data_IF_044532888030
#
_entry.id   IF_044532888030
#
_cell.length_a   1.000
_cell.length_b   1.000
_cell.length_c   1.000
_cell.angle_alpha   90.00
_cell.angle_beta   90.00
_cell.angle_gamma   90.00
#
_symmetry.space_group_name_H-M   'P 1'
#
loop_
_entity.id
_entity.type
_entity.pdbx_description
1 polymer ?
#
# COMPACT_ATOMS: atom_id res chain seq x y z
N UNK A 1 -7.61 -1.95 19.55
CA UNK A 1 -6.34 -2.61 19.21
C UNK A 1 -5.16 -1.88 20.39
N UNK A 2 -4.56 -1.77 21.29
CA UNK A 2 -3.71 -1.23 22.00
C UNK A 2 -2.12 -1.64 22.16
N UNK A 3 -1.92 -2.73 21.78
CA UNK A 3 -0.58 -3.40 21.52
C UNK A 3 -0.29 -4.29 20.71
N UNK A 4 0.95 -4.43 20.23
CA UNK A 4 1.11 -5.84 19.29
C UNK A 4 0.85 -6.93 19.47
N UNK A 5 0.43 -7.25 20.77
CA UNK A 5 -0.32 -8.48 20.87
C UNK A 5 -1.39 -8.59 20.54
N UNK A 6 -2.45 -8.01 20.28
CA UNK A 6 -3.91 -7.89 20.25
C UNK A 6 -3.78 -8.33 18.68
N UNK A 7 -2.80 -8.61 18.09
CA UNK A 7 -2.22 -9.34 16.24
C UNK A 7 -2.42 -10.37 16.01
N UNK A 8 -2.01 -11.28 17.78
CA UNK A 8 -1.80 -12.44 17.62
C UNK A 8 -3.31 -13.17 16.92
N UNK A 9 -2.94 -14.41 15.83
CA UNK A 9 -3.90 -14.81 15.32
C UNK A 9 -5.17 -14.14 14.96
N UNK A 10 -4.93 -12.91 14.88
CA UNK A 10 -5.63 -12.59 13.30
C UNK A 10 -5.30 -12.74 12.17
N UNK A 11 -6.38 -12.85 11.61
CA UNK A 11 -6.34 -13.05 9.93
C UNK A 11 -6.39 -11.35 9.30
N UNK A 12 -5.35 -11.04 9.02
CA UNK A 12 -4.87 -9.76 8.56
C UNK A 12 -4.62 -9.96 7.07
N UNK A 13 -5.51 -9.33 6.46
CA UNK A 13 -5.24 -9.01 4.83
C UNK A 13 -4.08 -8.68 4.37
N UNK A 14 -3.56 -8.77 3.66
CA UNK A 14 -2.09 -7.94 3.08
C UNK A 14 -2.16 -8.30 1.63
N UNK A 15 -1.29 -7.16 1.49
CA UNK A 15 -0.67 -7.16 0.06
C UNK A 15 0.24 -8.44 -0.50
N UNK A 16 -0.08 -9.30 -1.37
CA UNK A 16 0.82 -10.83 -1.58
C UNK A 16 2.67 -10.40 -1.97
N UNK A 17 2.83 -9.66 -0.87
CA UNK A 17 4.79 -9.72 -0.91
C UNK A 17 5.50 -10.63 0.10
N UNK A 18 6.10 -11.40 0.17
CA UNK A 18 7.17 -12.33 0.99
C UNK A 18 7.71 -11.65 2.26
N UNK A 19 8.31 -9.84 2.24
CA UNK A 19 8.47 -9.00 3.60
C UNK A 19 7.29 -8.18 4.17
N UNK A 20 6.28 -8.37 3.38
CA UNK A 20 4.59 -8.09 4.44
C UNK A 20 4.17 -9.13 5.25
N UNK A 21 4.24 -10.50 4.44
CA UNK A 21 3.82 -11.15 5.12
C UNK A 21 4.57 -11.59 6.63
N UNK A 22 6.38 -12.06 6.01
CA UNK A 22 7.00 -12.41 7.47
C UNK A 22 6.53 -11.50 8.11
N UNK A 23 6.90 -10.14 8.24
CA UNK A 23 6.44 -9.34 9.07
C UNK A 23 5.14 -9.55 10.08
N UNK A 24 4.14 -10.04 9.62
CA UNK A 24 2.72 -9.56 10.53
C UNK A 24 3.05 -11.62 10.73
N UNK A 25 3.55 -12.20 10.35
CA UNK A 25 3.88 -13.79 11.30
C UNK A 25 4.74 -13.46 12.58
N UNK A 26 5.54 -12.50 12.07
CA UNK A 26 6.58 -12.23 13.80
C UNK A 26 5.87 -11.65 14.84
N UNK A 27 5.05 -10.98 14.37
CA UNK A 27 3.91 -10.42 15.16
C UNK A 27 3.12 -11.24 15.82
N UNK A 28 2.83 -12.94 15.22
CA UNK A 28 1.90 -13.31 15.66
C UNK A 28 0.74 -13.66 14.91
N UNK A 29 0.57 -12.73 14.04
CA UNK A 29 -0.54 -12.61 12.80
C UNK A 29 -0.74 -13.85 12.18
N UNK A 30 -2.21 -14.13 11.85
CA UNK A 30 -2.40 -14.74 10.71
C UNK A 30 -2.66 -14.55 9.19
N UNK A 31 -1.31 -13.30 8.33
CA UNK A 31 -1.58 -13.09 7.16
C UNK A 31 -2.08 -13.87 6.32
N UNK A 32 -2.90 -13.38 5.49
CA UNK A 32 -3.99 -13.40 4.33
C UNK A 32 -3.38 -12.88 3.12
N UNK A 33 -2.89 -12.99 1.77
CA UNK A 33 -2.35 -12.40 1.21
C UNK A 33 -3.62 -12.42 -0.17
N UNK A 34 -4.09 -11.55 -0.50
CA UNK A 34 -5.46 -11.14 -1.45
C UNK A 34 -5.04 -10.01 -2.17
N UNK A 35 -5.65 -10.61 -3.60
CA UNK A 35 -5.46 -9.10 -4.40
C UNK A 35 -6.77 -8.07 -4.03
N UNK A 36 -5.96 -6.78 -4.51
CA UNK A 36 -7.23 -5.38 -4.08
C UNK A 36 -8.63 -5.91 -4.33
N UNK A 37 -8.99 -6.08 -5.35
CA UNK A 37 -10.27 -6.47 -5.71
C UNK A 37 -11.01 -7.45 -4.67
N UNK A 38 -10.41 -8.30 -4.21
CA UNK A 38 -11.10 -9.32 -3.36
C UNK A 38 -11.27 -8.54 -1.81
N UNK A 39 -10.49 -7.58 -1.55
CA UNK A 39 -10.69 -6.94 -0.27
C UNK A 39 -11.70 -6.80 0.63
N UNK A 40 -12.45 -6.06 0.11
CA UNK A 40 -13.63 -5.28 0.17
C UNK A 40 -14.82 -6.94 0.83
N UNK A 41 -15.01 -7.18 -0.22
CA UNK A 41 -15.85 -8.36 -0.09
C UNK A 41 -15.44 -9.47 1.11
N UNK A 42 -13.71 -9.44 1.61
CA UNK A 42 -13.12 -10.52 2.22
C UNK A 42 -13.37 -10.05 3.78
N UNK A 43 -13.65 -8.58 3.93
CA UNK A 43 -13.84 -8.18 5.32
C UNK A 43 -15.16 -7.74 5.48
N UNK A 44 -16.20 -7.42 4.56
CA UNK A 44 -17.19 -7.50 5.02
C UNK A 44 -17.79 -9.37 5.17
N UNK A 45 -17.45 -9.97 4.77
CA UNK A 45 -17.54 -11.45 5.57
C UNK A 45 -17.14 -12.07 6.25
N UNK A 46 -16.28 -11.18 7.11
CA UNK A 46 -15.35 -12.11 7.84
C UNK A 46 -14.46 -12.85 7.29
N UNK A 47 -14.02 -13.05 6.32
CA UNK A 47 -13.06 -13.44 5.47
C UNK A 47 -11.49 -13.80 6.31
N UNK A 48 -11.19 -12.12 6.45
CA UNK A 48 -10.41 -11.58 7.27
C UNK A 48 -11.13 -10.08 8.84
N UNK A 49 -10.03 -10.45 9.64
CA UNK A 49 -10.54 -9.70 10.63
C UNK A 49 -9.91 -8.36 10.77
N UNK A 50 -8.61 -8.08 9.77
CA UNK A 50 -8.23 -6.87 9.44
C UNK A 50 -7.47 -6.47 8.01
N UNK A 51 -7.26 -5.29 7.39
CA UNK A 51 -6.54 -5.33 6.50
C UNK A 51 -5.34 -4.66 6.90
N UNK A 52 -4.28 -4.81 6.74
CA UNK A 52 -3.22 -3.62 6.51
C UNK A 52 -3.26 -2.83 5.14
N UNK A 53 -3.35 -1.65 4.67
CA UNK A 53 -3.80 -0.79 3.44
C UNK A 53 -3.30 0.89 3.65
N UNK A 54 -2.80 1.23 2.91
CA UNK A 54 -2.48 3.19 3.09
C UNK A 54 -4.22 3.57 3.33
N UNK A 55 -3.89 5.12 3.93
CA UNK A 55 -5.72 5.80 4.12
C UNK A 55 -5.67 6.24 2.96
N UNK A 56 -5.16 6.33 1.38
CA UNK A 56 -5.60 6.61 0.74
C UNK A 56 -6.69 5.66 -0.17
N UNK A 57 -6.47 4.32 -0.14
CA UNK A 57 -7.24 3.72 -0.49
C UNK A 57 -7.96 3.42 0.24
N UNK A 58 -7.80 3.01 1.68
CA UNK A 58 -9.06 2.62 2.87
C UNK A 58 -9.90 4.14 2.52
N UNK A 59 -9.64 4.84 2.20
CA UNK A 59 -10.67 6.16 1.98
C UNK A 59 -11.37 5.88 0.42
N UNK A 60 -10.68 5.67 -0.46
CA UNK A 60 -11.35 5.62 -1.98
C UNK A 60 -11.86 4.17 -2.29
N UNK A 61 -11.74 2.96 -1.74
CA UNK A 61 -12.06 1.56 -1.48
C UNK A 61 -13.32 1.99 -0.19
N UNK A 62 -13.68 2.66 0.04
CA UNK A 62 -15.03 2.47 1.52
C UNK A 62 -14.79 1.82 2.37
N UNK A 63 -13.33 1.29 2.66
CA UNK A 63 -12.69 0.40 3.77
C UNK A 63 -13.39 0.52 4.88
N UNK A 64 -13.65 1.70 5.42
CA UNK A 64 -13.99 2.51 6.60
C UNK A 64 -15.65 2.41 6.86
N UNK A 65 -16.26 1.76 5.71
CA UNK A 65 -17.79 1.00 6.03
C UNK A 65 -17.86 0.02 6.93
N UNK A 66 -16.79 -1.28 7.16
CA UNK A 66 -16.69 -2.17 6.95
C UNK A 66 -15.84 -2.18 8.08
N UNK A 67 -15.28 -1.22 8.88
CA UNK A 67 -13.98 -1.09 10.09
C UNK A 67 -14.49 -0.55 11.08
N UNK A 68 -14.05 -0.50 11.63
CA UNK A 68 -14.57 0.37 13.48
C UNK A 68 -13.28 0.70 13.85
N UNK A 69 -12.25 0.41 13.36
CA UNK A 69 -11.20 1.27 13.97
C UNK A 69 -9.74 0.69 12.93
N UNK A 70 -8.89 2.30 12.70
CA UNK A 70 -8.01 2.36 12.03
C UNK A 70 -6.75 2.67 13.32
N UNK A 71 -5.77 1.89 13.02
CA UNK A 71 -4.47 1.95 13.55
C UNK A 71 -3.36 2.78 12.78
N UNK A 72 -3.33 3.74 12.75
CA UNK A 72 -2.17 4.45 12.04
C UNK A 72 -0.84 4.34 12.33
N UNK A 73 -0.20 3.06 12.02
CA UNK A 73 1.46 2.58 12.68
C UNK A 73 2.23 2.95 11.95
N UNK A 74 2.39 3.57 10.89
CA UNK A 74 3.33 3.89 9.83
C UNK A 74 4.53 2.71 9.94
N UNK A 75 4.49 1.73 10.07
CA UNK A 75 5.41 0.63 10.25
C UNK A 75 5.90 0.27 8.68
N UNK A 76 5.10 1.14 7.86
CA UNK A 76 5.86 0.50 6.78
C UNK A 76 5.54 1.97 5.42
N UNK A 77 7.13 1.64 4.72
CA UNK A 77 6.54 2.86 3.61
C UNK A 77 6.65 1.81 2.13
N UNK A 78 5.75 2.08 1.09
CA UNK A 78 5.53 1.52 -0.31
C UNK A 78 6.45 2.43 -1.13
N UNK A 79 7.48 1.83 -1.47
CA UNK A 79 8.16 2.37 -2.56
C UNK A 79 7.79 2.75 -3.72
N UNK A 80 7.41 3.98 -4.71
CA UNK A 80 7.31 3.34 -6.37
C UNK A 80 8.16 3.54 -6.79
N UNK A 81 8.75 2.72 -7.77
CA UNK A 81 9.56 2.52 -8.99
C UNK A 81 8.96 2.68 -10.48
N UNK A 82 9.47 3.40 -11.11
CA UNK A 82 9.37 3.39 -12.42
C UNK A 82 10.53 2.88 -13.17
N UNK A 83 10.08 1.50 -13.94
CA UNK A 83 11.16 0.88 -14.61
C UNK A 83 10.43 0.61 -16.31
N UNK A 84 11.86 0.80 -17.21
CA UNK A 84 11.53 0.69 -18.50
C UNK A 84 12.23 -0.54 -18.90
N UNK A 85 11.23 -1.62 -19.35
CA UNK A 85 12.41 -3.41 -20.47
C UNK A 85 13.56 -2.66 -20.91
N UNK A 86 14.61 -3.07 -20.58
CA UNK A 86 15.49 -3.04 -20.95
C UNK A 86 16.50 -3.50 -22.44
N UNK A 87 14.96 -4.56 -23.13
CA UNK A 87 14.89 -4.50 -24.30
C UNK A 87 14.44 -2.94 -25.03
N UNK A 88 13.61 -2.23 -24.89
CA UNK A 88 12.95 -1.55 -25.03
C UNK A 88 14.13 -0.18 -24.93
N UNK A 89 14.68 0.07 -23.97
CA UNK A 89 15.84 0.98 -23.39
C UNK A 89 17.10 0.97 -24.50
N UNK A 90 17.72 -0.34 -24.77
CA UNK A 90 18.59 -0.20 -25.90
C UNK A 90 17.83 0.19 -27.68
N UNK A 91 16.96 0.13 -27.77
CA UNK A 91 16.39 0.30 -29.00
C UNK A 91 15.77 1.95 -28.94
N UNK A 92 16.48 2.92 -27.94
CA UNK A 92 15.92 4.29 -27.57
C UNK A 92 17.36 4.90 -28.27
N UNK A 93 17.13 6.31 -28.83
CA UNK A 93 18.34 7.04 -28.48
C UNK A 93 18.62 7.61 -27.50
N UNK A 94 19.70 8.17 -27.53
CA UNK A 94 20.71 8.64 -26.11
C UNK A 94 19.58 10.21 -25.79
N UNK A 95 19.05 10.59 -27.01
CA UNK A 95 18.18 11.69 -26.53
C UNK A 95 16.77 11.62 -25.79
N UNK A 96 16.21 10.34 -26.68
CA UNK A 96 15.17 10.18 -26.03
C UNK A 96 15.07 8.68 -24.51
N UNK A 97 16.07 8.21 -24.48
CA UNK A 97 16.19 8.00 -22.85
C UNK A 97 16.60 9.33 -21.73
N UNK A 98 17.13 10.48 -22.36
CA UNK A 98 17.58 11.30 -21.29
C UNK A 98 16.18 11.97 -21.40
N UNK A 99 15.45 12.08 -22.22
CA UNK A 99 14.06 13.16 -22.11
C UNK A 99 12.90 12.01 -21.06
N UNK A 100 12.63 10.75 -21.67
CA UNK A 100 12.39 10.09 -20.46
C UNK A 100 12.90 10.04 -19.05
N UNK A 101 14.22 9.83 -18.29
CA UNK A 101 14.34 10.33 -17.49
C UNK A 101 14.34 10.92 -16.77
N UNK A 102 14.27 12.50 -17.43
CA UNK A 102 13.62 13.82 -16.92
C UNK A 102 12.57 13.72 -17.04
N UNK A 103 11.57 13.59 -17.77
CA UNK A 103 10.39 13.48 -17.69
C UNK A 103 9.67 12.57 -16.07
N UNK A 104 10.29 11.19 -16.01
CA UNK A 104 10.31 10.58 -15.25
C UNK A 104 10.24 11.37 -14.07
N UNK A 105 11.85 12.14 -13.47
CA UNK A 105 12.14 12.31 -12.46
C UNK A 105 11.31 14.06 -12.09
N UNK A 106 10.97 14.61 -12.90
CA UNK A 106 10.00 16.03 -12.72
C UNK A 106 8.75 15.18 -12.73
N UNK A 107 8.01 13.74 -12.95
CA UNK A 107 6.65 13.58 -12.65
C UNK A 107 6.70 12.86 -11.31
N UNK A 108 7.52 11.93 -10.43
CA UNK A 108 8.05 11.01 -9.48
C UNK A 108 8.19 12.86 -7.90
N UNK A 109 9.10 13.59 -8.39
CA UNK A 109 8.73 14.69 -7.56
C UNK A 109 7.19 15.23 -7.43
N UNK A 110 6.84 15.76 -8.38
CA UNK A 110 5.29 16.03 -8.66
C UNK A 110 4.42 15.29 -7.23
N UNK A 111 4.14 13.78 -7.92
CA UNK A 111 3.58 13.08 -6.97
C UNK A 111 4.06 13.24 -6.08
N UNK A 112 5.18 13.05 -5.56
CA UNK A 112 5.85 13.20 -4.31
C UNK A 112 5.35 14.37 -3.73
N UNK A 113 5.46 15.84 -3.72
CA UNK A 113 4.86 16.58 -3.78
C UNK A 113 3.36 16.29 -2.83
N UNK A 114 2.57 15.82 -3.89
CA UNK A 114 0.72 16.19 -3.56
C UNK A 114 0.89 14.96 -2.90
N UNK A 115 1.26 13.97 -2.59
CA UNK A 115 0.86 13.20 -1.15
C UNK A 115 1.43 13.76 -0.22
N UNK A 116 2.27 14.00 -0.11
CA UNK A 116 3.14 14.87 1.18
C UNK A 116 2.10 16.20 1.73
N UNK A 117 1.23 17.16 0.57
CA UNK A 117 0.35 17.91 0.90
C UNK A 117 -1.36 17.12 1.52
N UNK A 118 -1.71 15.90 0.60
CA UNK A 118 -2.24 15.21 0.53
C UNK A 118 -2.90 13.90 2.32
N UNK A 119 -1.53 13.59 2.79
CA UNK A 119 -1.91 12.48 3.78
C UNK A 119 -1.97 12.86 4.85
N UNK A 120 -2.28 14.04 5.26
CA UNK A 120 -2.71 15.02 6.36
C UNK A 120 -4.05 14.82 6.78
N UNK A 121 -4.62 15.04 5.15
CA UNK A 121 -6.14 15.26 4.59
C UNK A 121 -6.80 13.61 4.62
N UNK A 122 -6.07 12.58 4.62
CA UNK A 122 -6.48 11.30 4.68
C UNK A 122 -6.84 11.23 6.01
N UNK A 123 -6.27 11.63 7.16
CA UNK A 123 -6.24 10.97 8.14
C UNK A 123 -7.91 11.56 8.83
N UNK A 124 -7.75 13.03 8.87
CA UNK A 124 -8.73 13.41 8.94
C UNK A 124 -10.21 13.12 8.27
N UNK A 125 -10.13 11.84 7.33
CA UNK A 125 -11.53 11.58 6.32
C UNK A 125 -11.89 10.14 7.13
N UNK A 126 -11.37 9.49 7.37
CA UNK A 126 -11.13 7.53 7.78
C UNK A 126 -11.03 8.16 9.21
#
# INVERSE_FOLDING_TARGET
METADDLNGMKLRITPLDPIRDFYIDLGAAPTPLPLPAVYDALANGQVDGIDMDLELIWALKFWEKADTILVSNHMMFPMVGVVSARVWKDLSEEDRQMITDLMSERLDMVMAQYKEKESGWEEKV
#
